data_IF_363973440333
#
_entry.id   IF_363973440333
#
_cell.length_a   1.000
_cell.length_b   1.000
_cell.length_c   1.000
_cell.angle_alpha   90.00
_cell.angle_beta   90.00
_cell.angle_gamma   90.00
#
_symmetry.space_group_name_H-M   'P 1'
#
loop_
_entity.id
_entity.type
_entity.pdbx_description
1 polymer ?
#
# COMPACT_ATOMS: atom_id res chain seq x y z
N UNK A 1 -2.57 1.41 11.72
CA UNK A 1 -1.70 1.88 10.79
C UNK A 1 -2.24 2.34 9.54
N UNK A 2 -1.62 2.87 8.40
CA UNK A 2 -1.81 2.81 7.45
C UNK A 2 -1.84 1.78 6.56
N UNK A 3 -1.68 0.23 6.66
CA UNK A 3 -1.14 -0.90 6.55
C UNK A 3 -3.34 -1.24 5.96
N UNK A 4 -3.72 -0.83 7.49
CA UNK A 4 -4.78 -1.02 7.03
C UNK A 4 -5.92 -0.59 6.69
N UNK A 5 -5.47 0.84 6.50
CA UNK A 5 -6.57 1.87 5.57
C UNK A 5 -5.33 1.26 4.09
N UNK A 6 -4.76 0.82 3.74
CA UNK A 6 -4.73 0.92 1.93
C UNK A 6 -5.26 -0.68 2.00
N UNK A 7 -5.36 -2.02 2.96
CA UNK A 7 -6.52 -3.03 2.62
C UNK A 7 -7.58 -2.82 2.32
N UNK A 8 -7.79 -2.13 3.52
CA UNK A 8 -9.98 -1.29 3.07
C UNK A 8 -9.72 -0.89 1.96
N UNK A 9 -8.86 -0.22 1.31
CA UNK A 9 -9.42 0.69 0.14
C UNK A 9 -8.97 -0.50 -1.11
N UNK A 10 -7.94 -1.50 -0.60
CA UNK A 10 -8.16 -2.46 -2.11
C UNK A 10 -9.28 -3.25 -2.01
N UNK A 11 -10.46 -3.32 -1.30
CA UNK A 11 -11.80 -4.22 -0.49
C UNK A 11 -12.47 -2.94 -1.05
N UNK A 12 -12.63 -1.98 -0.77
CA UNK A 12 -13.81 -1.01 -1.75
C UNK A 12 -13.52 -0.47 -3.43
N UNK A 13 -12.02 -0.96 -3.68
CA UNK A 13 -11.86 -1.06 -5.09
C UNK A 13 -11.38 0.19 -5.50
N UNK A 14 -10.92 0.85 -4.33
CA UNK A 14 -10.26 2.47 -4.35
C UNK A 14 -8.61 1.61 -4.77
N UNK A 15 -8.18 1.50 -5.90
CA UNK A 15 -6.40 1.46 -5.84
C UNK A 15 -5.62 2.50 -5.79
N UNK A 16 -6.32 3.60 -6.36
CA UNK A 16 -5.64 4.77 -6.36
C UNK A 16 -5.56 5.56 -5.00
N UNK A 17 -6.48 4.90 -4.54
CA UNK A 17 -5.98 5.61 -2.49
C UNK A 17 -5.45 4.26 -2.05
N UNK A 18 -5.15 2.94 -2.46
CA UNK A 18 -3.95 2.15 -1.88
C UNK A 18 -3.16 2.40 -2.17
N UNK A 19 -3.01 2.64 -3.20
CA UNK A 19 -1.61 3.23 -3.98
C UNK A 19 -1.11 4.12 -2.78
N UNK A 20 -1.53 5.45 -3.16
CA UNK A 20 -1.19 6.40 -1.99
C UNK A 20 -1.23 5.93 -0.72
N UNK A 21 -1.65 5.27 0.57
CA UNK A 21 -1.59 4.65 1.30
C UNK A 21 0.12 4.18 1.38
N UNK A 22 0.25 2.94 0.34
CA UNK A 22 1.30 2.30 0.29
C UNK A 22 2.58 2.91 0.30
N UNK A 23 2.31 4.16 -0.52
CA UNK A 23 3.54 5.04 -0.72
C UNK A 23 4.10 5.49 0.37
N UNK A 24 2.50 6.19 0.84
CA UNK A 24 3.29 6.70 2.63
C UNK A 24 3.31 5.75 3.19
N UNK A 25 3.75 4.35 3.16
CA UNK A 25 4.50 3.71 4.06
C UNK A 25 6.18 3.48 3.44
N UNK A 26 5.43 3.49 2.62
CA UNK A 26 6.94 3.03 1.71
C UNK A 26 8.50 4.70 2.42
N UNK A 27 7.45 5.46 1.96
CA UNK A 27 8.12 6.85 2.37
C UNK A 27 8.82 6.73 3.67
N UNK A 28 7.36 6.66 4.64
CA UNK A 28 7.98 7.36 5.84
C UNK A 28 8.26 6.14 6.88
N UNK A 29 7.69 4.62 6.62
CA UNK A 29 8.55 3.71 7.29
C UNK A 29 9.33 2.78 6.40
N UNK A 30 10.37 3.19 6.19
CA UNK A 30 11.11 2.43 5.19
C UNK A 30 11.57 1.25 6.20
N UNK A 31 11.91 1.84 7.42
CA UNK A 31 13.01 1.12 8.33
C UNK A 31 12.41 -0.24 8.97
N UNK A 32 11.21 -0.29 8.75
CA UNK A 32 9.59 -0.80 9.66
C UNK A 32 9.90 -2.11 8.65
N UNK A 33 9.11 -3.48 8.83
CA UNK A 33 8.99 -4.45 8.48
C UNK A 33 7.56 -4.42 6.98
N UNK A 34 6.90 -3.43 7.55
CA UNK A 34 5.70 -3.38 6.54
C UNK A 34 6.33 -2.95 5.81
N UNK A 35 7.13 -1.78 5.09
CA UNK A 35 8.11 -1.53 4.39
C UNK A 35 8.18 -2.59 3.11
N UNK A 36 8.43 -3.56 3.36
CA UNK A 36 8.51 -4.29 2.25
C UNK A 36 6.98 -5.33 1.71
N UNK A 37 6.51 -4.97 3.04
CA UNK A 37 5.23 -5.72 2.76
C UNK A 37 4.22 -4.69 1.42
N UNK A 38 4.50 -3.31 1.81
CA UNK A 38 3.76 -2.30 0.85
C UNK A 38 4.34 -1.95 -0.16
N UNK A 39 5.22 -2.65 -0.18
CA UNK A 39 5.97 -2.33 -2.09
C UNK A 39 5.82 -3.53 -2.65
N UNK A 40 5.83 -4.84 -2.07
CA UNK A 40 5.29 -5.78 -2.41
C UNK A 40 3.62 -5.72 -3.06
N UNK A 41 2.79 -5.11 -1.83
CA UNK A 41 1.18 -4.60 -2.51
C UNK A 41 1.20 -3.02 -3.52
N UNK A 42 1.63 -2.84 -3.59
CA UNK A 42 1.96 -1.44 -4.63
C UNK A 42 2.66 -2.14 -6.00
N UNK A 43 3.19 -2.79 -5.75
CA UNK A 43 3.89 -3.28 -7.33
C UNK A 43 2.61 -4.48 -7.75
N UNK A 44 2.06 -5.40 -7.22
CA UNK A 44 0.46 -6.23 -7.45
C UNK A 44 -0.49 -4.94 -7.47
N UNK A 45 -0.50 -4.20 -6.98
CA UNK A 45 -1.85 -3.00 -7.69
C UNK A 45 -1.14 -2.63 -9.04
N UNK A 46 0.15 -2.31 -8.94
CA UNK A 46 0.24 -1.38 -10.38
C UNK A 46 0.53 -2.15 -11.46
N UNK A 47 0.27 -3.80 -11.45
CA UNK A 47 0.66 -4.92 -12.28
C UNK A 47 -0.72 -5.82 -12.36
N UNK A 48 -1.50 -5.22 -11.92
CA UNK A 48 -3.03 -5.73 -11.75
C UNK A 48 -3.85 -4.83 -12.50
N UNK A 49 -3.43 -3.36 -12.52
CA UNK A 49 -4.41 -1.86 -12.93
C UNK A 49 -3.79 -1.78 -14.45
#
# INVERSE_FOLDING_TARGET
YLMKAALAYEKLNQADKAKAAYQTIIDEFWESSEYQNARKFKARLETNS
#
